data_IF_463590209342
#
_entry.id   IF_463590209342
#
_cell.length_a   1.000
_cell.length_b   1.000
_cell.length_c   1.000
_cell.angle_alpha   90.00
_cell.angle_beta   90.00
_cell.angle_gamma   90.00
#
_symmetry.space_group_name_H-M   'P 1'
#
loop_
_entity.id
_entity.type
_entity.pdbx_description
1 polymer ?
#
# COMPACT_ATOMS: atom_id res chain seq x y z
N UNK A 1 7.92 18.54 -0.05
CA UNK A 1 7.12 18.50 -1.03
C UNK A 1 5.98 17.44 -0.97
N UNK A 2 5.15 17.69 -1.53
CA UNK A 2 3.78 16.67 -1.22
C UNK A 2 3.71 15.97 -2.65
N UNK A 3 4.72 14.82 -2.20
CA UNK A 3 4.61 13.71 -3.33
C UNK A 3 4.56 12.16 -2.30
N UNK A 4 3.27 11.53 -2.91
CA UNK A 4 3.26 10.22 -2.26
C UNK A 4 3.10 9.02 -2.86
N UNK A 5 3.66 7.97 -3.21
CA UNK A 5 3.49 6.85 -3.25
C UNK A 5 2.16 5.78 -3.10
N UNK A 6 1.19 5.94 -3.53
CA UNK A 6 -0.20 5.39 -3.39
C UNK A 6 -0.03 4.03 -3.97
N UNK A 7 0.15 2.89 -2.83
CA UNK A 7 -0.14 1.09 -3.48
C UNK A 7 -1.68 1.13 -3.48
N UNK A 8 -2.22 0.59 -4.12
CA UNK A 8 -3.56 0.12 -4.43
C UNK A 8 -4.38 0.81 -4.79
N UNK A 9 -3.95 2.19 -5.44
CA UNK A 9 -4.39 3.41 -5.75
C UNK A 9 -5.69 3.20 -6.77
N UNK A 10 -5.18 2.47 -7.68
CA UNK A 10 -6.43 1.85 -9.05
C UNK A 10 -7.18 0.89 -8.53
N UNK A 11 -7.31 0.81 -7.08
CA UNK A 11 -8.58 -0.29 -6.54
C UNK A 11 -9.57 0.69 -6.38
N UNK A 12 -10.79 -0.06 -5.76
CA UNK A 12 -11.76 0.58 -5.63
C UNK A 12 -11.95 1.25 -4.73
N UNK A 13 -11.52 1.57 -3.41
CA UNK A 13 -11.03 2.21 -1.93
C UNK A 13 -10.25 3.31 -2.82
N UNK A 14 -9.01 2.73 -3.40
CA UNK A 14 -7.94 4.15 -4.30
C UNK A 14 -8.48 5.17 -5.14
N UNK A 15 -9.32 5.03 -6.35
CA UNK A 15 -10.00 6.27 -7.06
C UNK A 15 -10.27 6.96 -6.22
N UNK A 16 -11.24 7.12 -5.29
CA UNK A 16 -12.04 8.21 -4.40
C UNK A 16 -10.40 8.93 -3.10
N UNK A 17 -9.84 7.89 -3.11
CA UNK A 17 -8.80 8.93 -2.17
C UNK A 17 -7.76 9.33 -3.48
N UNK A 18 -7.21 8.73 -4.22
CA UNK A 18 -6.41 9.79 -5.42
C UNK A 18 -6.99 11.10 -5.67
N UNK A 19 -8.58 10.78 -5.83
CA UNK A 19 -8.69 12.06 -6.50
C UNK A 19 -8.85 13.70 -4.94
N UNK A 20 -9.81 12.76 -4.10
CA UNK A 20 -9.29 13.33 -2.49
C UNK A 20 -7.88 14.61 -2.73
N UNK A 21 -6.64 13.28 -2.82
CA UNK A 21 -5.30 13.81 -2.76
C UNK A 21 -4.96 14.76 -3.74
N UNK A 22 -5.03 14.58 -4.88
CA UNK A 22 -5.12 15.43 -5.84
C UNK A 22 -5.07 16.95 -5.81
N UNK A 23 -6.80 17.13 -5.46
CA UNK A 23 -7.49 18.03 -4.86
C UNK A 23 -6.78 18.85 -3.62
N UNK A 24 -6.32 18.28 -2.87
CA UNK A 24 -5.18 18.78 -1.88
C UNK A 24 -4.23 19.11 -1.98
N UNK A 25 -3.87 18.82 -3.42
CA UNK A 25 -2.24 19.45 -3.99
C UNK A 25 -1.12 18.34 -3.78
N UNK A 26 -1.28 17.37 -3.53
CA UNK A 26 -0.50 16.18 -3.63
C UNK A 26 -0.03 15.99 -5.06
N UNK A 27 0.78 15.55 -5.14
CA UNK A 27 1.19 14.55 -6.84
C UNK A 27 1.30 13.36 -6.30
N UNK A 28 1.03 12.65 -6.87
CA UNK A 28 1.00 11.19 -6.64
C UNK A 28 1.51 10.22 -7.85
N UNK A 29 2.42 8.92 -7.36
CA UNK A 29 2.78 8.16 -7.96
C UNK A 29 1.50 6.92 -7.59
N UNK A 30 1.17 6.15 -8.65
CA UNK A 30 0.34 5.05 -8.59
C UNK A 30 1.09 3.80 -9.59
N UNK A 31 1.44 3.27 -8.54
CA UNK A 31 2.09 1.87 -8.83
C UNK A 31 0.78 0.54 -9.48
N UNK A 32 1.17 0.14 -10.95
CA UNK A 32 0.03 -1.15 -10.81
C UNK A 32 0.48 -2.15 -11.80
N UNK A 33 0.12 -3.03 -12.05
CA UNK A 33 1.13 -4.48 -12.71
C UNK A 33 0.16 -4.00 -14.07
N UNK A 34 -0.67 -3.48 -14.75
CA UNK A 34 -1.32 -3.13 -15.62
C UNK A 34 -1.71 -1.71 -15.98
N UNK A 35 -1.88 -0.52 -16.54
CA UNK A 35 -1.77 0.67 -17.18
C UNK A 35 -3.21 0.74 -17.34
N UNK A 36 -4.28 -0.53 -17.73
CA UNK A 36 -5.13 -0.12 -18.28
C UNK A 36 -6.39 -0.29 -16.49
N UNK A 37 -5.60 -0.93 -15.73
CA UNK A 37 -6.29 -0.86 -14.11
C UNK A 37 -6.50 0.46 -13.77
N UNK A 38 -5.82 1.24 -14.14
CA UNK A 38 -5.76 2.88 -13.65
C UNK A 38 -6.45 3.81 -15.26
N UNK A 39 -7.41 3.29 -15.66
CA UNK A 39 -8.32 4.51 -16.51
C UNK A 39 -9.05 5.06 -15.44
N UNK A 40 -9.46 4.76 -14.45
CA UNK A 40 -10.30 6.22 -13.71
C UNK A 40 -9.60 7.03 -12.70
N UNK A 41 -8.18 6.84 -12.96
CA UNK A 41 -7.34 7.59 -12.29
C UNK A 41 -6.25 8.50 -13.38
N UNK A 42 -6.08 7.94 -14.39
CA UNK A 42 -4.88 8.44 -14.83
C UNK A 42 -5.23 9.53 -15.31
N UNK A 43 -6.21 10.34 -15.60
CA UNK A 43 -6.51 11.33 -16.05
C UNK A 43 -6.31 12.68 -15.26
N UNK A 44 -5.73 12.53 -14.02
CA UNK A 44 -6.20 13.27 -12.79
C UNK A 44 -4.92 14.06 -13.11
N UNK A 45 -4.55 15.34 -13.25
CA UNK A 45 -3.43 16.19 -12.88
C UNK A 45 -3.03 15.75 -11.71
N UNK A 46 -1.20 16.00 -11.46
CA UNK A 46 -0.50 15.51 -11.06
C UNK A 46 -0.83 13.98 -10.22
N UNK A 47 -1.23 13.31 -11.31
CA UNK A 47 -0.61 11.73 -11.21
C UNK A 47 -0.02 10.96 -12.33
N UNK A 48 0.77 10.10 -11.59
CA UNK A 48 1.46 9.60 -12.88
C UNK A 48 1.08 7.86 -12.46
N UNK A 49 0.98 7.18 -13.35
CA UNK A 49 0.91 5.51 -13.20
C UNK A 49 1.79 5.38 -13.73
N UNK A 50 2.28 4.09 -13.23
CA UNK A 50 3.90 3.23 -12.92
C UNK A 50 3.45 1.61 -12.94
N UNK A 51 3.79 1.34 -14.12
CA UNK A 51 3.47 -0.08 -14.35
C UNK A 51 4.69 -1.00 -14.16
N UNK A 52 4.39 -1.71 -12.70
CA UNK A 52 5.17 -2.46 -12.44
C UNK A 52 4.71 -3.43 -11.11
N UNK A 53 4.91 -4.28 -10.95
CA UNK A 53 4.89 -5.26 -9.52
C UNK A 53 5.18 -5.00 -8.17
N UNK A 54 4.42 -4.65 -7.34
CA UNK A 54 4.74 -3.87 -6.20
C UNK A 54 5.35 -5.05 -5.16
N UNK A 55 5.19 -6.40 -5.25
CA UNK A 55 5.75 -7.24 -4.77
C UNK A 55 7.10 -7.41 -5.08
N UNK A 56 7.99 -7.12 -5.97
CA UNK A 56 8.98 -6.87 -6.32
C UNK A 56 9.79 -5.73 -5.35
N UNK A 57 10.24 -6.39 -4.20
CA UNK A 57 10.89 -5.13 -3.60
C UNK A 57 12.14 -4.24 -4.18
N UNK A 58 12.98 -4.70 -4.88
CA UNK A 58 13.97 -3.90 -5.90
C UNK A 58 13.10 -2.41 -6.46
N UNK A 59 12.36 -3.04 -7.60
CA UNK A 59 11.30 -2.46 -8.19
C UNK A 59 10.57 -0.71 -7.04
N UNK A 60 10.18 -1.78 -6.08
CA UNK A 60 9.24 -1.00 -5.25
C UNK A 60 10.49 0.18 -4.36
N UNK A 61 11.49 -0.30 -4.09
CA UNK A 61 12.27 0.16 -3.35
C UNK A 61 12.91 1.52 -4.23
N UNK A 62 12.92 1.40 -5.55
CA UNK A 62 13.34 2.64 -6.44
C UNK A 62 12.16 3.38 -7.07
N UNK A 63 11.32 2.59 -6.93
CA UNK A 63 9.81 3.57 -7.15
C UNK A 63 9.57 4.89 -5.73
N UNK A 64 9.86 4.20 -4.95
CA UNK A 64 9.63 4.98 -3.36
C UNK A 64 11.02 6.29 -3.51
N UNK A 65 12.00 6.49 -4.18
CA UNK A 65 12.88 7.28 -4.11
C UNK A 65 12.42 8.71 -4.62
N UNK A 66 12.67 9.44 -3.37
CA UNK A 66 12.26 10.91 -3.31
C UNK A 66 11.02 11.15 -3.31
N UNK A 67 10.30 10.40 -2.95
CA UNK A 67 8.38 10.18 -1.98
C UNK A 67 8.60 10.47 -0.87
N UNK A 68 8.18 11.54 -0.19
CA UNK A 68 7.89 12.05 1.23
C UNK A 68 6.80 11.26 1.80
N UNK A 69 5.90 10.94 1.70
CA UNK A 69 5.14 9.73 1.92
C UNK A 69 4.79 8.60 1.67
N UNK A 70 3.86 7.85 1.81
CA UNK A 70 3.31 6.63 1.31
C UNK A 70 2.28 5.58 1.97
N UNK A 71 1.11 5.77 0.70
CA UNK A 71 -0.22 5.56 1.57
C UNK A 71 -0.19 3.71 0.96
N UNK A 72 -0.55 2.51 1.80
CA UNK A 72 -0.77 1.28 1.71
C UNK A 72 -2.12 1.10 1.70
N UNK A 73 -3.47 1.00 0.41
CA UNK A 73 -4.44 0.70 0.18
C UNK A 73 -4.56 -0.67 0.03
N UNK A 74 -3.37 -1.71 -0.27
CA UNK A 74 -3.58 -3.23 -0.84
C UNK A 74 -3.89 -4.15 -0.09
N UNK A 75 -5.35 -4.95 -0.76
CA UNK A 75 -5.59 -5.74 0.26
C UNK A 75 -6.50 -6.55 -0.52
N UNK A 76 -6.77 -8.13 -0.03
CA UNK A 76 -7.33 -9.03 -1.00
C UNK A 76 -8.61 -9.42 0.57
N UNK A 77 -9.67 -9.63 -0.10
CA UNK A 77 -10.87 -10.02 0.54
C UNK A 77 -11.15 -11.39 1.11
N UNK A 78 -10.17 -12.36 0.20
CA UNK A 78 -10.72 -13.71 -0.27
C UNK A 78 -9.33 -14.09 -0.59
N UNK A 79 -9.22 -15.60 -0.44
CA UNK A 79 -7.82 -16.31 -0.33
C UNK A 79 -7.58 -17.07 0.50
N UNK A 80 -6.53 -18.01 -0.11
CA UNK A 80 -6.10 -19.21 1.16
C UNK A 80 -5.05 -17.96 2.19
N UNK A 81 -4.63 -18.77 3.12
CA UNK A 81 -3.99 -18.38 4.10
C UNK A 81 -2.54 -17.69 3.77
N UNK A 82 -2.05 -18.67 2.33
CA UNK A 82 -0.78 -18.30 2.12
C UNK A 82 -0.44 -16.78 1.02
N UNK A 83 -1.95 -16.64 0.36
CA UNK A 83 -2.53 -15.15 -0.64
C UNK A 83 -2.46 -14.55 0.59
N UNK A 84 -3.42 -14.21 1.59
CA UNK A 84 -3.12 -13.60 3.32
C UNK A 84 -2.32 -12.86 3.38
N UNK A 85 -1.32 -13.73 3.77
CA UNK A 85 0.04 -13.85 4.28
C UNK A 85 0.75 -12.84 2.64
N UNK A 86 0.99 -13.32 1.78
CA UNK A 86 1.69 -12.43 1.09
C UNK A 86 1.34 -11.50 0.34
N UNK A 87 -0.37 -10.78 0.44
CA UNK A 87 -0.76 -9.62 0.12
C UNK A 87 -0.81 -8.68 1.56
N UNK A 88 -1.19 -9.38 2.84
CA UNK A 88 -1.32 -8.21 4.00
C UNK A 88 -0.13 -8.67 4.64
N UNK A 89 0.89 -9.74 4.91
CA UNK A 89 2.15 -9.56 5.70
C UNK A 89 3.15 -9.21 4.85
N UNK A 90 3.69 -10.03 3.33
CA UNK A 90 5.12 -10.02 3.19
C UNK A 90 5.25 -8.30 2.72
N UNK A 91 4.04 -8.18 1.98
CA UNK A 91 4.14 -6.95 0.92
C UNK A 91 4.49 -5.98 2.13
N UNK A 92 3.58 -5.52 2.96
CA UNK A 92 3.94 -4.75 4.11
C UNK A 92 5.33 -4.70 4.69
N UNK A 93 6.04 -5.83 4.77
CA UNK A 93 7.01 -6.16 5.13
C UNK A 93 8.02 -5.64 4.10
N UNK A 94 8.02 -5.43 2.75
CA UNK A 94 8.79 -5.10 2.10
C UNK A 94 8.37 -3.41 1.95
N UNK A 95 7.04 -2.79 2.09
CA UNK A 95 6.88 -1.01 2.26
C UNK A 95 7.86 -1.11 3.11
N UNK A 96 7.41 -1.42 4.71
CA UNK A 96 8.40 -1.36 6.07
C UNK A 96 9.74 -1.06 5.34
N UNK A 97 10.46 -1.84 4.60
CA UNK A 97 11.90 -1.66 4.57
C UNK A 97 12.43 -0.74 3.50
N UNK A 98 11.56 -0.91 2.19
CA UNK A 98 11.39 0.51 1.67
C UNK A 98 11.49 1.72 2.40
N UNK A 99 10.77 2.07 2.96
CA UNK A 99 10.43 3.03 3.97
C UNK A 99 11.87 3.79 4.38
N UNK A 100 12.13 2.62 4.74
CA UNK A 100 13.49 2.93 5.77
C UNK A 100 14.99 2.76 5.06
N UNK A 101 14.69 2.53 3.81
CA UNK A 101 15.93 2.48 3.03
C UNK A 101 15.85 3.67 2.20
N UNK A 102 15.04 4.81 1.94
CA UNK A 102 14.14 5.95 1.03
C UNK A 102 14.30 6.70 2.05
N UNK A 103 14.58 6.74 3.61
CA UNK A 103 14.23 7.65 4.61
C UNK A 103 12.95 8.46 4.30
N UNK A 104 11.81 7.76 4.18
CA UNK A 104 10.25 7.77 4.11
C UNK A 104 10.02 8.64 5.42
N UNK A 105 9.16 9.42 5.50
CA UNK A 105 8.98 10.40 6.68
C UNK A 105 7.73 9.81 7.43
N UNK A 106 6.83 9.48 6.49
CA UNK A 106 5.30 8.96 6.43
C UNK A 106 4.75 8.09 6.07
N UNK A 107 4.39 6.73 6.49
CA UNK A 107 3.97 5.98 6.09
C UNK A 107 2.44 5.72 6.51
N UNK A 108 1.31 5.68 6.11
CA UNK A 108 -0.02 5.46 6.19
C UNK A 108 -0.73 3.96 5.52
N UNK A 109 -0.56 3.00 6.69
CA UNK A 109 -1.65 1.81 6.62
C UNK A 109 -2.65 1.50 6.73
N UNK A 110 -3.75 1.52 5.65
CA UNK A 110 -4.95 0.99 5.72
C UNK A 110 -5.37 -0.49 6.58
N UNK A 111 -5.65 -0.83 7.39
CA UNK A 111 -5.85 -1.99 8.14
C UNK A 111 -7.37 -2.27 8.08
N UNK A 112 -7.75 -3.07 9.13
CA UNK A 112 -9.09 -3.77 9.39
C UNK A 112 -9.69 -3.84 10.71
N UNK A 113 -11.09 -3.23 10.64
CA UNK A 113 -11.87 -3.16 12.11
C UNK A 113 -11.92 -4.26 12.74
N UNK A 114 -11.20 -4.56 14.08
CA UNK A 114 -10.83 -5.38 14.54
C UNK A 114 -9.49 -6.77 14.31
N UNK A 115 -8.82 -5.85 13.65
CA UNK A 115 -6.85 -6.18 13.52
C UNK A 115 -6.67 -5.10 14.56
N UNK A 116 -5.34 -6.03 15.11
CA UNK A 116 -4.34 -5.07 15.98
C UNK A 116 -3.33 -6.27 16.10
N UNK A 117 -2.33 -6.00 16.63
CA UNK A 117 -0.55 -6.68 16.69
C UNK A 117 -0.96 -8.07 17.45
N UNK A 118 -1.52 -7.76 18.91
CA UNK A 118 -1.90 -8.93 19.56
C UNK A 118 -2.69 -9.83 19.35
N UNK A 119 -3.89 -9.71 18.17
CA UNK A 119 -4.40 -10.95 17.74
C UNK A 119 -3.95 -11.62 16.85
N UNK A 120 -2.76 -11.54 15.87
CA UNK A 120 -2.18 -12.00 15.02
C UNK A 120 -2.13 -13.35 14.45
N UNK A 121 -2.09 -13.94 15.86
CA UNK A 121 -2.31 -15.78 16.01
C UNK A 121 -3.51 -16.08 16.29
N UNK A 122 -4.77 -15.17 16.77
CA UNK A 122 -5.91 -15.65 17.77
C UNK A 122 -6.90 -14.62 17.36
N UNK A 123 -7.02 -14.08 15.99
CA UNK A 123 -8.59 -13.47 15.21
C UNK A 123 -9.48 -14.41 14.64
N UNK A 124 -10.22 -14.48 14.70
CA UNK A 124 -11.38 -15.29 14.42
C UNK A 124 -11.25 -15.33 12.80
N UNK A 125 -10.69 -14.81 12.04
CA UNK A 125 -10.46 -15.34 10.46
C UNK A 125 -8.58 -14.91 9.76
N UNK A 126 -8.74 -16.09 8.82
CA UNK A 126 -7.05 -15.58 8.36
C UNK A 126 -7.41 -14.22 7.73
N UNK A 127 -8.17 -13.56 7.57
CA UNK A 127 -7.97 -12.23 7.44
C UNK A 127 -7.67 -11.04 8.06
N UNK A 128 -8.48 -11.36 9.47
CA UNK A 128 -8.32 -10.66 10.43
C UNK A 128 -6.30 -11.42 10.77
N UNK A 129 -6.35 -11.97 11.16
CA UNK A 129 -4.96 -12.63 11.29
C UNK A 129 -3.68 -12.05 10.45
N UNK A 130 -3.92 -11.97 9.05
CA UNK A 130 -2.78 -11.22 8.41
C UNK A 130 -2.81 -9.78 8.57
N UNK A 131 -3.70 -9.29 8.68
CA UNK A 131 -3.86 -7.95 8.62
C UNK A 131 -3.15 -7.38 10.26
N UNK A 132 -3.94 -8.22 11.72
CA UNK A 132 -3.41 -8.21 12.32
C UNK A 132 -1.63 -7.94 12.97
N UNK A 133 -1.19 -9.21 11.77
CA UNK A 133 0.37 -9.83 11.67
C UNK A 133 0.80 -8.42 10.85
N UNK A 134 0.38 -8.33 9.98
CA UNK A 134 0.72 -6.59 9.29
C UNK A 134 0.98 -5.19 9.93
N UNK A 135 0.05 -5.27 10.83
CA UNK A 135 0.25 -4.09 12.01
C UNK A 135 1.50 -4.45 12.70
N UNK A 136 1.34 -5.78 13.44
CA UNK A 136 2.66 -5.92 14.43
C UNK A 136 3.75 -5.59 13.57
N UNK A 137 4.15 -6.10 12.11
CA UNK A 137 5.52 -6.41 11.45
C UNK A 137 5.69 -4.76 11.17
N UNK A 138 4.75 -3.40 10.98
CA UNK A 138 4.79 -2.28 11.19
C UNK A 138 5.65 -1.91 12.23
N UNK A 139 4.54 -2.13 13.69
CA UNK A 139 5.10 -1.84 14.95
C UNK A 139 7.11 -2.20 15.43
N UNK A 140 7.14 -3.24 14.76
CA UNK A 140 8.85 -3.70 15.05
C UNK A 140 8.96 -2.82 14.14
N UNK A 141 9.04 -2.18 12.72
CA UNK A 141 9.78 -0.75 11.93
C UNK A 141 10.46 0.13 12.83
#
# INVERSE_FOLDING_TARGET
>A
MKNILVLGGSGFVGAPVCEHLVRAGWQLTVPTRRRRHAQGIQHLPGLTVLEMDVHDEAALTAAMAGHSAVLNLVAILHGDAAAFDRVHVQLVEKIARACVANGVGHLVHISALGAEPARAGTAPSNYLRSKSAAEAALVRT
#
